data_IF_155292043197
#
_entry.id   IF_155292043197
#
_cell.length_a   1.000
_cell.length_b   1.000
_cell.length_c   1.000
_cell.angle_alpha   90.00
_cell.angle_beta   90.00
_cell.angle_gamma   90.00
#
_symmetry.space_group_name_H-M   'P 1'
#
loop_
_entity.id
_entity.type
_entity.pdbx_description
1 polymer ?
#
# COMPACT_ATOMS: atom_id res chain seq x y z
N UNK A 1 7.47 -8.54 -7.94
CA UNK A 1 6.21 -7.87 -7.64
C UNK A 1 5.70 -6.95 -8.62
N UNK A 2 4.13 -7.27 -8.00
CA UNK A 2 3.32 -5.93 -9.17
C UNK A 2 3.53 -4.85 -7.74
N UNK A 3 4.12 -5.03 -6.91
CA UNK A 3 4.24 -3.50 -5.98
C UNK A 3 5.36 -2.54 -6.63
N UNK A 4 6.66 -3.93 -6.96
CA UNK A 4 7.94 -3.11 -6.71
C UNK A 4 7.67 -2.53 -8.31
N UNK A 5 7.18 -3.17 -9.22
CA UNK A 5 6.96 -2.38 -10.77
C UNK A 5 5.90 -1.44 -10.52
N UNK A 6 5.18 -1.17 -9.55
CA UNK A 6 4.18 0.56 -9.56
C UNK A 6 5.54 1.37 -8.76
N UNK A 7 6.93 1.15 -8.37
CA UNK A 7 7.35 2.02 -7.79
C UNK A 7 7.64 1.91 -6.23
N UNK A 8 7.65 0.70 -5.61
CA UNK A 8 7.50 0.80 -4.11
C UNK A 8 8.69 -0.13 -4.17
N UNK A 9 9.50 0.46 -2.90
CA UNK A 9 10.66 0.33 -2.99
C UNK A 9 11.09 -0.09 -1.42
N UNK A 10 12.30 -1.23 -1.23
CA UNK A 10 12.44 -1.65 0.40
C UNK A 10 12.51 -0.36 1.32
N UNK A 11 11.85 -0.68 2.56
CA UNK A 11 11.89 0.35 3.11
C UNK A 11 10.53 1.03 3.58
N UNK A 12 9.90 0.76 2.22
CA UNK A 12 8.37 1.95 1.99
C UNK A 12 7.56 1.00 3.18
N UNK A 13 6.77 1.78 3.86
CA UNK A 13 5.89 1.67 4.71
C UNK A 13 3.82 2.19 4.24
N UNK A 14 3.50 1.33 3.91
CA UNK A 14 2.29 1.05 3.68
C UNK A 14 1.55 1.57 5.53
N UNK A 15 0.79 2.32 4.93
CA UNK A 15 0.20 3.19 6.10
C UNK A 15 -1.69 2.81 6.19
N UNK A 16 -2.06 3.32 4.66
CA UNK A 16 -3.25 2.64 4.49
C UNK A 16 -3.71 2.07 3.42
N UNK A 17 -4.57 1.46 3.13
CA UNK A 17 -4.91 1.68 1.67
C UNK A 17 -6.40 1.37 1.68
N UNK A 18 -6.78 2.22 0.51
CA UNK A 18 -8.17 2.94 -0.13
C UNK A 18 -8.66 3.45 1.38
N UNK A 19 -7.89 4.10 1.91
CA UNK A 19 -8.19 5.04 3.56
C UNK A 19 -8.68 4.30 4.50
N UNK A 20 -8.50 2.90 4.66
CA UNK A 20 -8.52 1.84 5.52
C UNK A 20 -6.81 1.71 5.91
N UNK A 21 -6.82 1.57 7.13
CA UNK A 21 -5.25 1.73 7.91
C UNK A 21 -4.77 0.82 7.98
N UNK A 22 -3.58 0.31 7.46
CA UNK A 22 -3.23 -1.29 7.69
C UNK A 22 -2.23 -0.75 8.64
N UNK A 23 -2.56 -1.58 9.71
CA UNK A 23 -1.46 -2.28 11.12
C UNK A 23 -0.53 -3.44 10.16
N UNK A 24 -0.72 -4.28 9.80
CA UNK A 24 0.16 -5.62 9.74
C UNK A 24 -0.17 -5.99 7.92
N UNK A 25 0.09 -7.11 8.19
CA UNK A 25 0.19 -8.05 6.41
C UNK A 25 -1.24 -8.29 6.32
N UNK A 26 -1.68 -9.19 7.64
CA UNK A 26 -3.31 -9.66 7.40
C UNK A 26 -3.97 -8.38 7.46
N UNK A 27 -4.09 -7.57 7.42
CA UNK A 27 -5.01 -5.96 7.38
C UNK A 27 -5.15 -6.02 5.45
N UNK A 28 -3.44 -5.81 5.33
CA UNK A 28 -3.30 -5.62 3.40
C UNK A 28 -3.91 -6.54 3.29
N UNK A 29 -3.52 -8.03 3.44
CA UNK A 29 -4.38 -8.95 2.81
C UNK A 29 -5.98 -9.14 2.46
N UNK A 30 -6.71 -8.90 3.53
CA UNK A 30 -7.78 -8.41 3.80
C UNK A 30 -8.63 -7.76 3.24
N UNK A 31 -7.89 -6.09 3.05
CA UNK A 31 -8.58 -5.02 1.94
C UNK A 31 -8.04 -5.61 0.69
N UNK A 32 -7.15 -6.04 0.18
CA UNK A 32 -6.70 -6.54 -1.25
C UNK A 32 -7.76 -7.58 -2.04
N UNK A 33 -8.21 -8.63 -0.72
CA UNK A 33 -9.23 -9.15 -1.35
C UNK A 33 -10.60 -8.86 -1.93
N UNK A 34 -10.86 -7.67 -1.24
CA UNK A 34 -11.78 -6.62 -1.51
C UNK A 34 -12.05 -5.72 -2.39
N UNK A 35 -11.66 -5.26 -2.76
CA UNK A 35 -11.06 -4.14 -4.08
C UNK A 35 -10.05 -4.68 -5.22
N UNK A 36 -10.19 -4.59 -6.69
CA UNK A 36 -9.78 -4.65 -7.96
C UNK A 36 -8.52 -3.56 -7.73
N UNK A 37 -8.82 -2.46 -7.16
CA UNK A 37 -7.74 -1.33 -7.50
C UNK A 37 -7.73 -1.01 -6.07
N UNK A 38 -6.30 -0.72 -5.91
CA UNK A 38 -5.91 -0.92 -4.70
C UNK A 38 -4.86 0.81 -4.43
N UNK A 39 -5.37 1.93 -3.66
CA UNK A 39 -4.71 2.87 -4.13
C UNK A 39 -3.88 2.71 -2.17
N UNK A 40 -2.29 2.67 -2.32
CA UNK A 40 -2.29 2.70 -1.52
C UNK A 40 -1.25 3.96 -0.85
N UNK A 41 -1.50 4.02 0.84
CA UNK A 41 -0.85 5.43 0.87
C UNK A 41 0.59 4.49 1.90
N UNK A 42 1.77 5.87 1.23
CA UNK A 42 3.34 4.86 1.82
C UNK A 42 4.13 6.18 2.40
N UNK A 43 4.46 5.70 3.39
CA UNK A 43 5.12 6.61 4.01
C UNK A 43 6.73 6.22 3.84
N UNK A 44 7.99 6.76 3.21
CA UNK A 44 9.35 6.61 2.39
C UNK A 44 9.97 7.75 3.19
N UNK A 45 10.59 7.32 4.48
CA UNK A 45 11.18 8.05 4.97
C UNK A 45 10.50 9.56 6.19
N UNK A 46 10.25 10.97 5.82
CA UNK A 46 9.65 11.56 6.35
C UNK A 46 8.27 12.40 5.23
N UNK A 47 8.57 11.37 4.12
CA UNK A 47 7.68 11.78 2.50
C UNK A 47 6.60 10.95 2.77
N UNK A 48 5.35 11.40 2.38
CA UNK A 48 4.11 10.89 2.09
C UNK A 48 3.57 10.43 0.89
N UNK A 49 3.64 9.47 -0.05
CA UNK A 49 3.45 8.94 -1.09
C UNK A 49 2.24 7.92 -1.89
N UNK A 50 1.12 8.35 -2.54
CA UNK A 50 0.26 7.35 -3.05
C UNK A 50 0.85 6.59 -4.18
N UNK A 51 0.49 5.15 -4.56
CA UNK A 51 0.66 4.83 -5.50
C UNK A 51 -0.96 3.51 -5.63
N UNK A 52 -1.16 3.75 -7.24
CA UNK A 52 -1.86 2.52 -7.82
C UNK A 52 -1.69 1.28 -7.99
N UNK A 53 -1.87 0.41 -7.38
CA UNK A 53 -1.79 -0.79 -7.94
C UNK A 53 -3.39 -1.68 -8.35
N UNK A 54 -3.33 -2.18 -10.11
CA UNK A 54 -4.95 -2.80 -10.14
C UNK A 54 -3.80 -3.89 -11.10
#
# INVERSE_FOLDING_TARGET
>A
SAAAQRGLQTGDLITHVNRIRISDLADLREVASRYDILFLNVRRGDRALMFQIR
#
